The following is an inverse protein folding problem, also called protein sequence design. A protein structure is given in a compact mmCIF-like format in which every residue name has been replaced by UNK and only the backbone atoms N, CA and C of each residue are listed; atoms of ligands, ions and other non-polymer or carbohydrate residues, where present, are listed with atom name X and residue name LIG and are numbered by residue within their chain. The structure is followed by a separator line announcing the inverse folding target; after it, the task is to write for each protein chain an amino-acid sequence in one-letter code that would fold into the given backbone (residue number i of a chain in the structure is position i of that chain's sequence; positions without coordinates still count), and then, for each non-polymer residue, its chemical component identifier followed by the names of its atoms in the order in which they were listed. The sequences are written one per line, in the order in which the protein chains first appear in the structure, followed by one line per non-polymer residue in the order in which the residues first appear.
data_IF_337648115460
#
_entry.id   IF_337648115460
#
_cell.length_a   1.000
_cell.length_b   1.000
_cell.length_c   1.000
_cell.angle_alpha   90.00
_cell.angle_beta   90.00
_cell.angle_gamma   90.00
#
_symmetry.space_group_name_H-M   'P 1'
#
loop_
_entity.id
_entity.type
_entity.pdbx_description
1 polymer ?
#
# COMPACT_ATOMS: atom_id res chain seq x y z
N UNK A 1 -4.68 14.88 28.27
CA UNK A 1 -4.30 15.00 27.00
C UNK A 1 -5.59 14.61 25.76
N UNK A 2 -5.38 15.61 24.83
CA UNK A 2 -6.66 15.47 23.86
C UNK A 2 -7.19 14.22 23.38
N UNK A 3 -8.21 14.27 23.16
CA UNK A 3 -9.04 13.40 22.09
C UNK A 3 -8.45 12.18 21.03
N UNK A 4 -8.43 11.69 20.58
CA UNK A 4 -8.46 11.14 19.62
C UNK A 4 -8.62 9.32 19.46
N UNK A 5 -9.57 9.48 19.79
CA UNK A 5 -10.66 8.04 19.60
C UNK A 5 -11.51 8.35 18.59
N UNK A 6 -10.89 9.01 17.52
CA UNK A 6 -11.58 8.88 16.10
C UNK A 6 -11.10 8.07 15.36
N UNK A 7 -9.78 7.36 15.64
CA UNK A 7 -9.04 6.43 15.26
C UNK A 7 -10.67 5.26 14.83
N UNK A 8 -11.13 5.47 13.36
CA UNK A 8 -11.96 4.64 12.91
C UNK A 8 -11.38 3.02 12.49
N UNK A 9 -11.66 2.10 12.89
CA UNK A 9 -10.82 0.87 13.13
C UNK A 9 -10.25 0.42 11.77
N UNK A 10 -9.27 -0.22 12.03
CA UNK A 10 -8.52 -0.45 10.67
C UNK A 10 -8.61 -1.21 10.15
N UNK A 11 -9.27 -1.22 8.99
CA UNK A 11 -9.98 -2.27 7.79
C UNK A 11 -9.11 -3.44 7.92
N UNK A 12 -9.13 -4.27 7.72
CA UNK A 12 -8.71 -5.64 7.29
C UNK A 12 -7.64 -6.03 6.76
N UNK A 13 -8.38 -4.74 5.02
CA UNK A 13 -7.66 -4.59 4.03
C UNK A 13 -6.50 -3.51 4.11
N UNK A 14 -7.04 -2.52 5.05
CA UNK A 14 -5.75 -1.60 4.61
C UNK A 14 -4.63 -2.37 5.90
N UNK A 15 -4.70 -3.41 6.94
CA UNK A 15 -4.16 -3.77 7.52
C UNK A 15 -2.95 -4.43 6.49
N UNK A 16 -3.50 -5.77 5.88
CA UNK A 16 -2.92 -6.25 4.71
C UNK A 16 -2.16 -5.49 3.64
N UNK A 17 -2.54 -4.20 3.20
CA UNK A 17 -1.69 -3.80 2.17
C UNK A 17 -1.09 -2.79 2.94
N UNK A 18 -0.98 -2.25 4.37
CA UNK A 18 0.15 -2.10 5.29
C UNK A 18 1.72 -3.13 4.93
N UNK A 19 0.83 -4.24 5.24
CA UNK A 19 1.90 -5.10 5.94
C UNK A 19 2.47 -6.20 4.19
N UNK A 20 2.00 -5.87 3.39
CA UNK A 20 2.49 -6.35 2.37
C UNK A 20 3.46 -5.21 1.84
N UNK A 21 3.53 -3.76 2.34
CA UNK A 21 4.78 -2.53 1.87
C UNK A 21 5.29 -2.51 2.81
N UNK A 22 5.95 -3.41 4.15
CA UNK A 22 7.12 -3.73 4.83
C UNK A 22 8.56 -3.92 3.93
N UNK A 23 8.14 -4.16 2.86
CA UNK A 23 9.44 -4.21 1.38
C UNK A 23 8.55 -3.37 0.67
N UNK A 24 9.66 -2.62 -0.37
CA UNK A 24 9.11 -1.70 -1.30
C UNK A 24 8.43 -3.08 -2.34
N UNK A 25 6.88 -2.69 -2.80
CA UNK A 25 5.97 -3.96 -3.31
C UNK A 25 5.15 -2.99 -4.01
N UNK A 26 5.18 -3.17 -5.29
CA UNK A 26 3.79 -3.01 -6.80
C UNK A 26 2.48 -3.52 -6.43
N UNK A 27 1.68 -2.86 -6.70
CA UNK A 27 0.45 -2.82 -6.94
C UNK A 27 -0.44 -4.12 -6.89
N UNK A 28 0.34 -4.78 -8.04
CA UNK A 28 -0.24 -6.01 -8.44
C UNK A 28 0.62 -7.41 -7.36
N UNK A 29 1.90 -7.02 -6.61
CA UNK A 29 2.64 -7.75 -5.38
C UNK A 29 1.88 -7.88 -4.68
N UNK A 30 1.25 -6.71 -4.19
CA UNK A 30 0.18 -6.43 -3.16
C UNK A 30 -1.27 -7.46 -2.85
N UNK A 31 -1.74 -7.49 -3.94
CA UNK A 31 -2.88 -8.22 -4.70
C UNK A 31 -2.47 -10.22 -4.46
N UNK A 32 -1.37 -10.17 -4.79
CA UNK A 32 -0.84 -11.61 -4.68
C UNK A 32 -1.00 -11.75 -3.43
N UNK A 33 -0.05 -10.76 -2.74
CA UNK A 33 0.40 -11.08 -0.93
C UNK A 33 -0.65 -11.46 -0.15
N UNK A 34 -2.07 -10.68 -0.85
CA UNK A 34 -3.05 -10.32 0.06
C UNK A 34 -4.02 -11.87 -0.39
N UNK A 35 -4.01 -12.10 -1.63
CA UNK A 35 -4.65 -13.49 -1.73
C UNK A 35 -3.91 -14.70 -1.04
N UNK A 36 -2.45 -14.39 -0.92
CA UNK A 36 -2.10 -15.57 -0.53
C UNK A 36 -1.92 -15.44 0.62
N UNK A 37 -1.87 -14.67 1.79
CA UNK A 37 -2.23 -14.54 3.06
C UNK A 37 -3.29 -14.93 3.48
N UNK A 38 -4.30 -14.81 2.81
CA UNK A 38 -5.91 -14.80 3.48
C UNK A 38 -6.38 -15.91 2.69
N UNK A 39 -5.43 -17.06 2.08
CA UNK A 39 -5.95 -18.36 1.46
C UNK A 39 -7.33 -18.07 0.18
N UNK A 40 -7.04 -17.06 -0.21
CA UNK A 40 -8.22 -16.13 -1.51
C UNK A 40 -9.73 -15.86 -0.46
N UNK A 41 -9.19 -15.40 0.67
CA UNK A 41 -10.91 -14.99 1.08
C UNK A 41 -10.59 -13.70 0.88
N UNK A 42 -9.70 -12.85 0.92
CA UNK A 42 -9.42 -11.52 0.66
C UNK A 42 -9.05 -11.42 -1.22
N UNK A 43 -9.63 -11.35 -1.87
CA UNK A 43 -9.29 -10.51 -3.27
C UNK A 43 -9.41 -9.08 -3.57
N UNK A 44 -8.31 -8.26 -3.96
CA UNK A 44 -9.23 -7.09 -4.40
C UNK A 44 -8.42 -6.93 -5.66
N UNK A 45 -9.83 -6.33 -6.20
CA UNK A 45 -9.53 -5.81 -7.28
C UNK A 45 -8.91 -4.43 -7.91
N UNK A 46 -8.46 -3.87 -9.08
CA UNK A 46 -7.31 -2.73 -9.69
C UNK A 46 -8.18 -1.60 -9.07
N UNK A 47 -9.38 -1.52 -9.19
CA UNK A 47 -9.80 -0.43 -8.85
C UNK A 47 -9.53 -0.23 -7.03
N UNK A 48 -10.39 -1.04 -6.43
CA UNK A 48 -10.66 -1.02 -5.04
C UNK A 48 -8.96 -1.48 -4.46
N UNK A 49 -7.96 -1.39 -4.68
CA UNK A 49 -6.52 -1.13 -4.70
C UNK A 49 -5.73 -0.12 -4.56
N UNK A 50 -6.53 0.49 -5.48
CA UNK A 50 -5.61 1.83 -5.81
C UNK A 50 -6.61 2.43 -5.05
N UNK A 51 -7.88 2.63 -5.50
CA UNK A 51 -8.54 3.72 -4.01
C UNK A 51 -7.83 3.46 -2.67
N UNK A 52 -7.67 2.23 -2.19
CA UNK A 52 -7.26 2.09 -1.12
C UNK A 52 -5.64 2.66 -0.52
N UNK A 53 -4.77 2.89 -2.03
CA UNK A 53 -3.52 3.33 -1.97
C UNK A 53 -3.72 4.74 -1.85
N UNK A 54 -5.11 5.06 -2.54
CA UNK A 54 -4.97 6.83 -3.01
C UNK A 54 -5.63 7.78 -1.27
N UNK A 55 -6.28 6.98 -0.50
CA UNK A 55 -6.60 6.96 0.20
C UNK A 55 -5.42 6.73 1.58
N UNK A 56 -4.46 5.94 1.60
CA UNK A 56 -3.12 5.87 2.33
C UNK A 56 -2.16 7.21 2.38
N UNK A 57 -2.06 7.25 0.56
CA UNK A 57 -1.33 8.35 0.54
C UNK A 57 -1.78 9.12 1.04
N UNK A 58 -3.04 9.82 0.96
CA UNK A 58 -3.65 11.47 1.29
C UNK A 58 -3.84 11.05 2.88
N UNK A 59 -3.19 10.26 3.65
CA UNK A 59 -3.17 9.99 4.57
C UNK A 59 -1.94 10.36 5.41
N UNK A 60 -0.50 10.54 4.40
CA UNK A 60 0.97 9.92 4.74
C UNK A 60 1.37 8.76 5.80
N UNK A 61 0.62 7.98 5.56
CA UNK A 61 0.55 6.64 5.89
C UNK A 61 1.37 6.01 5.06
N UNK A 62 1.69 6.01 3.76
CA UNK A 62 2.60 5.65 2.19
C UNK A 62 3.77 6.47 1.75
N UNK A 63 4.56 6.22 1.34
CA UNK A 63 4.94 7.33 0.13
C UNK A 63 5.13 6.52 -0.96
N UNK A 64 5.50 7.18 -2.16
CA UNK A 64 5.79 6.44 -3.20
C UNK A 64 7.06 5.80 -3.07
N UNK A 65 7.79 5.25 -3.45
CA UNK A 65 9.37 4.71 -3.33
C UNK A 65 9.86 4.92 -4.37
N UNK A 66 11.20 6.28 -4.49
CA UNK A 66 11.45 6.65 -5.50
C UNK A 66 13.00 5.51 -5.78
N UNK A 67 12.50 4.68 -6.50
CA UNK A 67 14.44 4.01 -6.84
C UNK A 67 15.51 5.20 -7.67
N UNK A 68 16.22 5.62 -6.58
CA UNK A 68 17.67 6.57 -7.14
C UNK A 68 17.96 5.79 -8.13
N UNK A 69 17.46 5.73 -9.25
CA UNK A 69 18.48 5.81 -10.85
C UNK A 69 19.37 6.79 -10.79
N UNK A 70 20.09 6.82 -9.77
CA UNK A 70 21.31 7.27 -10.45
C UNK A 70 21.82 6.45 -11.29
N UNK A 71 21.73 6.26 -12.59
CA UNK A 71 22.63 5.79 -13.70
C UNK A 71 22.32 5.81 -15.24
N UNK A 72 22.56 7.18 -15.88
CA UNK A 72 22.52 7.18 -17.41
C UNK A 72 21.98 9.29 -17.65
N UNK A 73 22.41 9.90 -16.87
CA UNK A 73 22.65 11.22 -17.57
C UNK A 73 23.75 11.14 -17.97
N UNK A 74 23.77 10.20 -19.51
CA UNK A 74 24.56 10.46 -20.07
C UNK A 74 24.55 11.45 -21.60
N UNK A 75 25.67 12.26 -21.70
CA UNK A 75 25.56 13.34 -22.53
C UNK A 75 25.40 12.79 -24.05
N UNK A 76 24.73 13.09 -24.69
CA UNK A 76 24.85 13.12 -26.10
C UNK A 76 24.72 14.30 -26.81
#
# INVERSE_FOLDING_TARGET
MRDNIKGRALTETTLFILLSMYKPNHGYGIMQFIENETNGRVSLGAGTLYGAINTLLKKDWITPYELNTDTRKNNT
#
